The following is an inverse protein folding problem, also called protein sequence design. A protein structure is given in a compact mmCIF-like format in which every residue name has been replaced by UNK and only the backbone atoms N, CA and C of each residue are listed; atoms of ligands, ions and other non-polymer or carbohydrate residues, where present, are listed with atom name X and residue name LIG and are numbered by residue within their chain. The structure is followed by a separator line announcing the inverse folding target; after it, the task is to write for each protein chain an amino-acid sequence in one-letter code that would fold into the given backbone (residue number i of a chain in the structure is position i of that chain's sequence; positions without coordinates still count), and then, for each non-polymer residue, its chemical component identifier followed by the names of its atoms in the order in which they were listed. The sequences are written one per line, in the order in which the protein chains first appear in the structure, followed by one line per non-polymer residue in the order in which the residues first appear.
data_IF_886655950909
#
_entry.id   IF_886655950909
#
_cell.length_a   1.000
_cell.length_b   1.000
_cell.length_c   1.000
_cell.angle_alpha   90.00
_cell.angle_beta   90.00
_cell.angle_gamma   90.00
#
_symmetry.space_group_name_H-M   'P 1'
#
loop_
_entity.id
_entity.type
_entity.pdbx_description
1 polymer ?
#
# COMPACT_ATOMS: atom_id res chain seq x y z
N UNK A 1 23.33 23.84 -7.09
CA UNK A 1 22.14 23.08 -6.74
C UNK A 1 22.74 21.76 -7.68
N UNK A 2 22.82 20.49 -6.96
CA UNK A 2 23.52 19.66 -7.89
C UNK A 2 21.88 18.66 -7.97
N UNK A 3 21.18 18.96 -9.20
CA UNK A 3 19.63 18.37 -9.25
C UNK A 3 19.93 16.68 -9.96
N UNK A 4 19.21 15.40 -9.22
CA UNK A 4 19.32 14.51 -9.07
C UNK A 4 17.98 14.25 -10.37
N UNK A 5 18.26 13.00 -11.59
CA UNK A 5 17.35 12.91 -12.30
C UNK A 5 17.44 11.43 -12.17
N UNK A 6 15.52 11.33 -12.05
CA UNK A 6 15.34 9.38 -11.73
C UNK A 6 14.59 9.05 -13.19
N UNK A 7 15.30 8.35 -13.97
CA UNK A 7 14.09 7.73 -15.06
C UNK A 7 13.29 6.51 -14.99
N UNK A 8 12.19 6.84 -15.40
CA UNK A 8 11.32 5.76 -14.76
C UNK A 8 10.58 5.02 -15.68
N UNK A 9 10.65 3.78 -15.39
CA UNK A 9 8.93 3.49 -16.70
C UNK A 9 8.21 4.64 -17.09
N UNK A 10 7.65 5.07 -18.43
CA UNK A 10 6.32 5.84 -18.83
C UNK A 10 5.07 4.69 -18.63
N UNK A 11 4.14 5.27 -18.22
CA UNK A 11 3.07 4.68 -17.81
C UNK A 11 2.03 5.37 -18.81
N UNK A 12 1.37 4.60 -19.67
CA UNK A 12 0.82 5.67 -20.45
C UNK A 12 -0.93 6.17 -20.08
N UNK A 13 -1.34 5.21 -19.75
CA UNK A 13 -2.74 4.80 -18.80
C UNK A 13 -3.18 6.03 -17.57
N UNK A 14 -1.82 6.53 -17.18
CA UNK A 14 -2.29 7.80 -16.73
C UNK A 14 -2.44 7.35 -15.02
N UNK A 15 -3.23 8.57 -14.37
CA UNK A 15 -3.19 8.34 -13.03
C UNK A 15 -4.59 7.56 -12.75
N UNK A 16 -4.59 6.73 -12.16
CA UNK A 16 -6.28 5.83 -11.82
C UNK A 16 -7.09 6.90 -11.33
N UNK A 17 -6.60 7.94 -10.31
CA UNK A 17 -7.90 9.32 -9.85
C UNK A 17 -8.50 9.99 -11.14
N UNK A 18 -8.06 9.95 -12.18
CA UNK A 18 -7.96 10.65 -13.51
C UNK A 18 -8.92 9.98 -13.69
N UNK A 19 -8.71 8.51 -13.87
CA UNK A 19 -9.62 7.44 -14.92
C UNK A 19 -10.90 7.44 -13.64
N UNK A 20 -11.09 7.26 -12.48
CA UNK A 20 -12.18 7.58 -12.17
C UNK A 20 -13.12 8.85 -12.20
N UNK A 21 -12.38 9.70 -12.30
CA UNK A 21 -12.95 11.73 -12.23
C UNK A 21 -13.82 11.55 -13.81
N UNK A 22 -13.14 10.61 -14.69
CA UNK A 22 -13.37 10.71 -16.06
C UNK A 22 -14.48 9.92 -15.97
N UNK A 23 -14.84 8.44 -15.66
CA UNK A 23 -15.64 7.62 -15.94
C UNK A 23 -16.29 7.22 -14.61
N UNK A 24 -16.63 7.77 -13.31
CA UNK A 24 -17.71 7.80 -12.53
C UNK A 24 -17.05 6.73 -11.60
N UNK A 25 -17.91 6.28 -11.00
CA UNK A 25 -18.16 4.79 -10.33
C UNK A 25 -18.53 3.80 -11.04
N UNK A 26 -17.12 2.86 -10.56
CA UNK A 26 -17.10 1.85 -11.70
C UNK A 26 -18.18 0.82 -11.69
N UNK A 27 -18.17 -0.58 -12.58
CA UNK A 27 -19.10 -1.54 -12.30
C UNK A 27 -17.78 -2.55 -11.45
N UNK A 28 -18.18 -2.95 -10.66
CA UNK A 28 -17.80 -3.99 -9.70
C UNK A 28 -17.36 -4.95 -10.25
N UNK A 29 -17.13 -5.32 -11.30
CA UNK A 29 -16.23 -6.41 -11.63
C UNK A 29 -14.94 -5.41 -12.44
N UNK A 30 -15.13 -4.04 -12.48
CA UNK A 30 -13.70 -3.48 -12.77
C UNK A 30 -13.29 -3.37 -11.79
N UNK A 31 -13.75 -2.35 -11.24
CA UNK A 31 -13.60 -1.78 -9.65
C UNK A 31 -12.75 -3.25 -8.99
N UNK A 32 -12.73 -4.70 -9.01
CA UNK A 32 -12.58 -5.56 -8.49
C UNK A 32 -11.73 -5.78 -8.98
N UNK A 33 -11.18 -5.90 -10.32
CA UNK A 33 -10.10 -5.93 -11.32
C UNK A 33 -8.88 -5.31 -10.91
N UNK A 34 -9.51 -4.33 -10.66
CA UNK A 34 -8.25 -3.16 -10.13
C UNK A 34 -7.92 -3.04 -8.89
N UNK A 35 -8.96 -3.89 -7.75
CA UNK A 35 -8.68 -3.56 -6.37
C UNK A 35 -7.74 -5.07 -6.39
N UNK A 36 -7.65 -5.80 -7.25
CA UNK A 36 -6.90 -7.24 -6.83
C UNK A 36 -6.19 -7.40 -7.13
N UNK A 37 -5.27 -6.04 -8.31
CA UNK A 37 -3.91 -5.61 -8.85
C UNK A 37 -3.66 -4.58 -7.88
N UNK A 38 -4.07 -3.89 -7.07
CA UNK A 38 -3.57 -3.36 -6.38
C UNK A 38 -3.18 -3.92 -4.90
N UNK A 39 -4.25 -4.86 -4.79
CA UNK A 39 -3.01 -6.03 -3.14
C UNK A 39 -2.68 -6.69 -3.89
N UNK A 40 -2.51 -7.43 -4.90
CA UNK A 40 -1.49 -7.63 -5.17
C UNK A 40 -0.03 -7.12 -5.13
N UNK A 41 0.68 -6.08 -5.78
CA UNK A 41 1.17 -5.13 -5.76
C UNK A 41 1.38 -4.69 -4.09
N UNK A 42 0.39 -4.60 -3.53
CA UNK A 42 1.18 -4.37 -2.20
C UNK A 42 1.33 -5.29 -1.23
N UNK A 43 0.92 -6.58 -1.89
CA UNK A 43 1.45 -7.71 -1.02
C UNK A 43 2.68 -8.35 -1.25
N UNK A 44 2.99 -8.03 -2.40
CA UNK A 44 4.72 -8.31 -3.16
C UNK A 44 5.14 -7.15 -1.91
N UNK A 45 4.74 -5.96 -2.15
CA UNK A 45 5.84 -4.73 -1.36
C UNK A 45 6.08 -5.28 0.73
N UNK A 46 4.36 -5.56 1.02
CA UNK A 46 4.64 -6.11 2.35
C UNK A 46 5.44 -7.45 2.88
N UNK A 47 5.63 -8.53 1.74
CA UNK A 47 6.40 -9.32 1.84
C UNK A 47 7.96 -8.92 2.32
N UNK A 48 8.24 -8.07 1.38
CA UNK A 48 9.44 -7.57 1.49
C UNK A 48 9.66 -6.35 2.68
N UNK A 49 8.39 -6.68 3.96
CA UNK A 49 8.90 -5.55 4.89
C UNK A 49 8.92 -3.93 3.94
N UNK A 50 7.98 -3.87 3.12
CA UNK A 50 7.83 -2.59 2.88
C UNK A 50 6.66 -2.04 2.76
N UNK A 51 6.44 -0.95 3.65
CA UNK A 51 5.14 -0.27 3.69
C UNK A 51 5.32 1.12 2.86
N UNK A 52 3.73 1.33 2.25
CA UNK A 52 3.97 2.33 0.98
C UNK A 52 3.39 3.93 1.38
N UNK A 53 2.87 3.86 2.45
CA UNK A 53 2.29 5.21 3.81
C UNK A 53 1.54 6.11 3.43
N UNK A 54 1.53 6.29 1.46
CA UNK A 54 0.78 7.18 0.86
C UNK A 54 -0.13 6.45 -0.47
N UNK A 55 -0.93 5.32 0.49
CA UNK A 55 -1.93 4.75 -1.18
C UNK A 55 -2.70 5.31 -1.29
N UNK A 56 -3.02 5.94 -2.86
CA UNK A 56 -4.04 6.66 -2.86
C UNK A 56 -4.27 6.82 -4.58
N UNK A 57 -5.39 7.10 -5.44
CA UNK A 57 -5.56 6.70 -6.17
C UNK A 57 -4.41 7.74 -7.49
N UNK A 58 -3.82 8.86 -6.83
CA UNK A 58 -3.02 9.56 -7.69
C UNK A 58 -1.60 8.92 -7.55
N UNK A 59 -1.36 7.71 -6.97
CA UNK A 59 -0.11 7.04 -6.40
C UNK A 59 -0.48 5.42 -7.62
N UNK A 60 -1.32 5.68 -8.22
CA UNK A 60 -1.57 4.22 -8.73
C UNK A 60 -1.57 4.12 -10.70
N UNK A 61 -0.82 3.77 -10.83
CA UNK A 61 -0.97 4.07 -12.30
C UNK A 61 -1.28 3.13 -13.03
N UNK A 62 -1.98 3.47 -14.18
CA UNK A 62 -2.16 2.71 -15.49
C UNK A 62 -1.91 2.70 -16.60
N UNK A 63 -1.07 1.42 -17.06
CA UNK A 63 -0.98 1.44 -18.05
C UNK A 63 -1.56 1.24 -19.37
N UNK A 64 -1.64 1.08 -20.71
CA UNK A 64 -1.70 1.15 -21.77
C UNK A 64 -3.02 -0.21 -21.88
N UNK A 65 -3.50 -1.09 -20.88
CA UNK A 65 -4.11 -2.14 -21.26
C UNK A 65 -5.30 -1.70 -19.98
N UNK A 66 -4.63 -0.70 -18.79
CA UNK A 66 -5.44 -0.12 -17.66
C UNK A 66 -5.08 -1.54 -16.66
N UNK A 67 -3.49 -2.19 -16.40
CA UNK A 67 -3.33 -2.86 -15.65
C UNK A 67 -2.38 -1.90 -14.56
N UNK A 68 -2.94 -2.18 -13.28
CA UNK A 68 -2.21 -1.38 -12.38
C UNK A 68 -0.69 -1.37 -11.97
N UNK A 69 0.05 -0.08 -12.01
CA UNK A 69 1.31 0.15 -11.35
C UNK A 69 1.28 0.83 -10.27
N UNK A 70 1.59 0.41 -9.17
CA UNK A 70 1.85 1.28 -7.62
C UNK A 70 3.22 2.06 -8.28
N UNK A 71 3.11 3.42 -7.65
CA UNK A 71 4.07 4.51 -7.92
C UNK A 71 4.34 5.43 -6.81
N UNK A 72 5.32 6.19 -6.72
CA UNK A 72 5.27 7.14 -5.52
C UNK A 72 6.06 6.33 -3.88
N UNK A 73 6.70 5.82 -3.96
CA UNK A 73 7.80 5.36 -2.49
C UNK A 73 8.18 6.34 -1.88
N UNK A 74 8.31 7.59 -2.14
CA UNK A 74 8.91 8.24 -1.68
C UNK A 74 8.55 8.74 0.02
N UNK A 75 7.30 7.86 0.64
CA UNK A 75 7.05 8.23 1.64
C UNK A 75 6.91 6.35 2.31
N UNK A 76 7.56 5.23 1.83
CA UNK A 76 7.95 4.19 2.12
C UNK A 76 8.68 4.03 3.32
N UNK A 77 8.48 2.82 3.89
CA UNK A 77 9.05 2.32 5.23
C UNK A 77 9.23 0.72 5.09
N UNK A 78 10.67 0.51 5.60
CA UNK A 78 10.94 -0.62 6.31
C UNK A 78 10.45 -0.79 7.57
N UNK A 79 9.65 -2.19 7.46
CA UNK A 79 9.02 -2.40 8.70
C UNK A 79 9.31 -4.21 8.98
N UNK A 80 10.40 -4.23 9.91
CA UNK A 80 10.85 -5.56 10.18
C UNK A 80 9.29 -6.25 11.32
N UNK A 81 9.29 -7.35 11.53
CA UNK A 81 8.73 -8.15 12.06
C UNK A 81 8.75 -7.23 13.70
N UNK A 82 8.00 -6.37 14.68
CA UNK A 82 7.94 -6.13 15.48
C UNK A 82 8.25 -4.88 15.78
N UNK A 83 8.77 -4.19 14.81
CA UNK A 83 8.86 -2.73 14.93
C UNK A 83 7.69 -1.86 14.46
N UNK A 84 7.56 -0.94 14.95
CA UNK A 84 6.83 0.61 15.00
C UNK A 84 6.99 1.60 14.40
N UNK A 85 6.35 1.72 13.30
CA UNK A 85 6.34 3.57 12.82
C UNK A 85 5.84 4.31 13.84
N UNK A 86 5.97 5.41 13.93
CA UNK A 86 6.30 6.82 14.51
C UNK A 86 5.53 8.05 13.46
N UNK A 87 6.18 8.29 12.32
CA UNK A 87 6.20 9.26 11.35
C UNK A 87 4.87 9.42 11.03
N UNK A 88 3.97 10.18 11.49
CA UNK A 88 2.44 10.83 10.65
C UNK A 88 3.37 10.95 8.97
N UNK A 89 2.66 10.50 8.38
CA UNK A 89 2.54 11.21 6.78
C UNK A 89 1.53 10.05 5.78
N UNK A 90 1.57 10.64 4.55
CA UNK A 90 0.48 10.42 3.45
C UNK A 90 -0.82 11.40 3.33
N UNK A 91 -1.63 11.15 3.07
CA UNK A 91 -2.95 12.24 2.35
C UNK A 91 -4.28 12.09 3.00
N UNK A 92 -4.59 12.70 3.94
CA UNK A 92 -4.83 13.18 5.27
C UNK A 92 -6.50 11.90 4.89
N UNK A 93 -6.77 12.05 3.64
CA UNK A 93 -8.46 11.45 2.89
C UNK A 93 -8.24 9.86 3.08
N UNK A 94 -7.04 9.64 2.93
CA UNK A 94 -6.44 7.90 2.95
C UNK A 94 -5.87 7.52 4.25
N UNK A 95 -5.46 8.14 4.78
CA UNK A 95 -4.80 7.87 6.58
C UNK A 95 -5.54 7.11 7.23
N UNK A 96 -4.83 6.62 7.69
CA UNK A 96 -5.60 5.45 8.78
C UNK A 96 -5.83 6.10 10.36
N UNK A 97 -7.09 5.85 11.00
CA UNK A 97 -6.99 6.36 12.00
C UNK A 97 -5.54 6.84 13.62
N UNK A 98 -5.07 5.58 13.21
CA UNK A 98 -4.10 5.47 14.19
C UNK A 98 -2.69 6.08 13.49
N UNK A 99 -2.78 6.71 12.09
CA UNK A 99 -1.88 7.90 12.32
C UNK A 99 -2.58 9.47 12.15
N UNK A 100 -3.28 8.92 12.26
CA UNK A 100 -4.27 10.75 12.45
C UNK A 100 -4.28 10.72 14.07
N UNK A 101 -4.26 9.99 14.68
CA UNK A 101 -3.75 9.92 16.42
C UNK A 101 -2.72 10.26 16.45
N UNK A 102 -1.42 9.92 15.79
CA UNK A 102 -0.21 9.93 16.11
C UNK A 102 0.36 9.26 16.96
N UNK A 103 -0.15 7.97 16.61
CA UNK A 103 0.38 6.35 17.52
C UNK A 103 0.92 5.42 16.81
N UNK A 104 1.80 5.02 17.26
CA UNK A 104 2.80 4.21 16.44
C UNK A 104 1.63 3.45 16.39
N UNK A 105 2.18 2.74 14.86
CA UNK A 105 0.96 2.17 14.08
C UNK A 105 2.32 1.10 12.79
N UNK A 106 1.43 0.39 12.43
CA UNK A 106 1.54 -1.28 11.52
C UNK A 106 1.77 -0.49 10.03
N UNK A 107 2.75 -0.13 9.45
CA UNK A 107 2.05 0.61 8.19
C UNK A 107 1.54 -0.59 7.13
N UNK A 108 1.50 -1.68 7.71
CA UNK A 108 0.84 -2.96 6.64
C UNK A 108 -0.82 -2.81 6.78
N UNK A 109 -0.71 -2.41 8.01
CA UNK A 109 -2.40 -2.05 8.27
C UNK A 109 -2.99 -1.12 8.07
N UNK A 110 -2.21 -0.33 8.21
CA UNK A 110 -2.18 1.29 7.36
C UNK A 110 -2.88 1.34 6.28
N UNK A 111 -1.89 0.74 5.10
CA UNK A 111 -1.93 0.41 3.81
C UNK A 111 -2.86 -0.43 3.28
N UNK A 112 -3.78 -1.47 4.09
CA UNK A 112 -4.94 -2.16 3.98
C UNK A 112 -5.97 -1.32 3.86
N UNK A 113 -6.00 -0.04 5.30
CA UNK A 113 -7.18 0.96 5.12
C UNK A 113 -6.90 1.93 3.95
N UNK A 114 -5.70 2.69 3.43
CA UNK A 114 -6.13 3.19 2.16
C UNK A 114 -6.90 2.20 1.41
N UNK A 115 -6.34 1.36 0.96
CA UNK A 115 -7.26 0.21 0.10
C UNK A 115 -8.39 -0.17 0.82
N UNK A 116 -9.29 -0.08 1.20
CA UNK A 116 -10.35 0.02 1.36
C UNK A 116 -10.82 1.46 0.79
N UNK A 117 -10.83 2.47 1.35
CA UNK A 117 -10.90 3.56 1.11
C UNK A 117 -10.75 4.05 -0.75
N UNK A 118 -9.71 3.42 -1.64
CA UNK A 118 -9.74 3.11 -2.75
C UNK A 118 -10.63 2.73 -3.48
N UNK A 119 -10.89 1.11 -2.65
CA UNK A 119 -12.06 0.34 -2.93
C UNK A 119 -13.76 1.11 -3.13
N UNK A 120 -13.65 1.72 -1.64
CA UNK A 120 -14.82 2.16 -1.64
C UNK A 120 -15.31 3.13 -2.76
N UNK A 121 -13.82 4.13 -3.16
CA UNK A 121 -14.40 5.63 -4.34
C UNK A 121 -14.65 4.59 -5.41
N UNK A 122 -14.00 3.42 -5.95
CA UNK A 122 -14.04 2.79 -7.13
C UNK A 122 -15.46 2.30 -7.06
N UNK A 123 -16.14 1.81 -6.45
CA UNK A 123 -16.97 1.81 -6.59
C UNK A 123 -18.42 2.47 -6.31
N UNK A 124 -18.06 3.71 -5.54
CA UNK A 124 -19.47 4.59 -5.44
C UNK A 124 -18.98 6.19 -6.02
N UNK A 125 -17.58 6.24 -6.65
CA UNK A 125 -17.14 7.39 -6.83
C UNK A 125 -16.87 8.80 -5.87
N UNK A 126 -17.47 8.22 -4.47
CA UNK A 126 -17.02 9.58 -3.63
C UNK A 126 -16.48 8.55 -2.75
N UNK A 127 -15.29 9.48 -1.33
CA UNK A 127 -14.68 9.23 -0.40
C UNK A 127 -15.73 8.84 0.48
N UNK A 128 -15.78 7.37 1.45
CA UNK A 128 -16.60 7.24 2.81
C UNK A 128 -16.43 8.12 3.86
N UNK A 129 -15.39 9.02 4.13
CA UNK A 129 -15.44 9.92 4.93
C UNK A 129 -15.20 11.17 4.35
N UNK A 130 -16.24 12.06 4.32
CA UNK A 130 -16.01 13.14 3.83
C UNK A 130 -17.05 14.49 4.81
N UNK A 131 -15.93 14.62 5.74
CA UNK A 131 -16.82 15.89 6.57
C UNK A 131 -17.44 17.43 5.80
N UNK A 132 -16.95 17.84 4.68
CA UNK A 132 -16.68 19.11 4.16
C UNK A 132 -15.45 19.98 4.24
N UNK A 133 -15.29 19.62 5.58
CA UNK A 133 -13.98 20.23 5.81
C UNK A 133 -12.91 19.06 6.75
N UNK A 134 -11.41 19.49 6.62
CA UNK A 134 -10.48 18.23 7.01
C UNK A 134 -10.52 18.08 8.32
N UNK A 135 -10.98 19.05 9.40
CA UNK A 135 -11.47 18.59 10.31
C UNK A 135 -12.46 17.90 10.92
N UNK A 136 -13.51 18.02 10.15
CA UNK A 136 -14.86 16.96 10.21
C UNK A 136 -14.60 15.81 9.42
N UNK A 137 -14.05 15.53 8.54
CA UNK A 137 -13.14 14.80 7.82
C UNK A 137 -12.40 13.78 8.50
N UNK A 138 -11.51 14.31 9.22
CA UNK A 138 -10.33 13.57 10.26
C UNK A 138 -11.54 12.81 11.74
N UNK A 139 -12.30 13.64 11.79
CA UNK A 139 -13.14 13.20 13.74
C UNK A 139 -14.12 11.97 12.47
N UNK A 140 -14.75 11.82 11.40
CA UNK A 140 -15.38 10.61 11.00
C UNK A 140 -14.53 9.55 10.52
N UNK A 141 -13.29 9.64 10.48
CA UNK A 141 -12.26 8.66 9.92
C UNK A 141 -11.58 7.91 11.41
N UNK A 142 -11.70 9.14 12.36
CA UNK A 142 -11.29 8.16 13.92
C UNK A 142 -12.50 7.82 14.70
N UNK A 143 -13.68 7.76 14.03
CA UNK A 143 -14.82 7.28 14.19
C UNK A 143 -15.08 6.03 13.83
N UNK A 144 -14.56 5.95 12.44
CA UNK A 144 -14.91 4.81 11.39
C UNK A 144 -16.63 4.83 11.38
N UNK A 145 -17.10 5.96 11.48
CA UNK A 145 -18.55 6.02 11.24
C UNK A 145 -18.76 6.44 9.34
N UNK A 146 -19.02 5.64 9.09
CA UNK A 146 -19.58 5.60 7.59
C UNK A 146 -20.67 5.31 6.92
N UNK A 147 -21.39 5.38 5.90
CA UNK A 147 -22.43 4.61 5.26
C UNK A 147 -22.30 3.75 3.76
N UNK A 148 -22.73 2.79 4.01
CA UNK A 148 -22.47 2.19 2.60
C UNK A 148 -23.98 1.44 1.99
N UNK A 149 -23.86 2.16 0.83
CA UNK A 149 -24.99 2.67 -0.08
C UNK A 149 -25.63 0.95 -0.16
N UNK A 150 -26.91 1.17 -0.24
CA UNK A 150 -27.47 -0.10 -0.77
C UNK A 150 -27.10 -0.96 -2.02
N UNK A 151 -26.98 -0.10 -2.70
CA UNK A 151 -26.91 -0.59 -3.99
C UNK A 151 -25.25 -1.38 -4.43
N UNK A 152 -24.15 -1.72 -3.43
CA UNK A 152 -23.42 -2.08 -3.19
C UNK A 152 -23.93 -3.83 -3.02
N UNK A 153 -23.12 -4.53 -3.68
CA UNK A 153 -23.44 -6.26 -3.06
C UNK A 153 -22.99 -6.53 -1.91
N UNK A 154 -23.67 -7.14 -1.33
CA UNK A 154 -22.98 -7.69 -0.42
C UNK A 154 -21.69 -8.52 0.32
N UNK A 155 -21.09 -8.61 -1.03
CA UNK A 155 -19.48 -9.30 -0.76
C UNK A 155 -18.52 -8.34 -0.52
N UNK A 156 -19.06 -6.93 -1.40
CA UNK A 156 -18.75 -5.55 -1.37
C UNK A 156 -18.33 -4.84 -0.44
N UNK A 157 -19.40 -4.62 0.59
CA UNK A 157 -20.00 -3.63 1.86
C UNK A 157 -19.32 -4.53 2.86
N UNK A 158 -19.05 -6.21 2.55
CA UNK A 158 -18.97 -6.65 3.32
C UNK A 158 -17.14 -6.43 3.72
N UNK A 159 -16.45 -6.85 2.56
CA UNK A 159 -15.04 -6.65 2.53
C UNK A 159 -14.73 -4.84 2.77
N UNK A 160 -15.51 -3.78 2.69
CA UNK A 160 -15.26 -2.78 2.91
C UNK A 160 -15.47 -2.63 4.55
N UNK A 161 -15.90 -3.36 4.78
CA UNK A 161 -16.58 -2.87 6.48
C UNK A 161 -15.55 -3.81 7.06
N UNK A 162 -15.09 -5.27 6.63
CA UNK A 162 -13.84 -5.39 7.08
C UNK A 162 -12.49 -4.62 7.47
N UNK A 163 -12.10 -4.28 6.26
CA UNK A 163 -11.04 -3.39 5.75
C UNK A 163 -11.18 -2.34 6.64
N UNK A 164 -12.19 -1.06 6.46
CA UNK A 164 -12.16 -0.08 7.14
C UNK A 164 -12.58 -0.27 8.79
N UNK A 165 -11.81 -0.89 9.29
CA UNK A 165 -11.58 -0.89 11.10
C UNK A 165 -11.07 0.10 11.43
N UNK A 166 -11.80 0.69 12.36
CA UNK A 166 -10.53 1.86 13.18
C UNK A 166 -9.72 1.48 13.90
N UNK A 167 -9.66 0.43 14.57
CA UNK A 167 -8.51 -0.36 15.42
C UNK A 167 -8.05 -1.48 14.48
N UNK A 168 -6.72 -1.37 14.43
CA UNK A 168 -5.52 -1.78 13.35
C UNK A 168 -5.92 -3.56 13.93
N UNK A 169 -5.88 -3.65 14.84
CA UNK A 169 -6.36 -5.71 15.40
C UNK A 169 -7.70 -5.61 14.70
N UNK A 170 -8.86 -5.26 14.41
CA UNK A 170 -9.84 -5.92 14.44
C UNK A 170 -9.99 -5.38 12.26
N UNK A 171 -8.88 -5.31 11.78
CA UNK A 171 -9.05 -4.93 10.60
C UNK A 171 -8.35 -6.22 9.62
N UNK A 172 -9.20 -7.07 8.68
CA UNK A 172 -8.77 -7.88 7.79
C UNK A 172 -7.48 -7.77 7.27
N UNK A 173 -6.90 -8.80 7.38
CA UNK A 173 -5.19 -9.12 6.97
C UNK A 173 -5.25 -9.21 5.30
N UNK A 174 -4.22 -8.89 4.86
CA UNK A 174 -3.76 -9.30 3.32
C UNK A 174 -4.02 -10.72 3.01
N UNK A 175 -3.99 -11.86 3.64
CA UNK A 175 -4.44 -13.25 3.08
C UNK A 175 -6.02 -13.33 3.43
N UNK A 176 -6.76 -12.92 4.33
CA UNK A 176 -7.85 -12.78 4.13
C UNK A 176 -8.74 -12.25 3.46
N UNK A 177 -8.34 -11.01 2.83
CA UNK A 177 -8.65 -10.24 1.67
C UNK A 177 -8.58 -11.01 0.39
N UNK A 178 -7.76 -11.54 0.16
CA UNK A 178 -7.54 -12.82 -0.85
C UNK A 178 -8.51 -13.89 -0.74
N UNK A 179 -9.08 -14.41 0.80
CA UNK A 179 -9.86 -15.32 0.50
C UNK A 179 -11.35 -15.07 0.32
N UNK A 180 -11.30 -13.84 0.19
CA UNK A 180 -12.82 -12.86 0.77
C UNK A 180 -13.69 -13.12 -0.26
N UNK A 181 -15.06 -13.93 0.13
CA UNK A 181 -15.72 -13.58 -1.75
C UNK A 181 -16.52 -13.10 -2.48
N UNK A 182 -15.69 -11.99 -1.91
CA UNK A 182 -15.57 -10.68 -3.70
C UNK A 182 -14.72 -10.85 -4.48
N UNK A 183 -13.65 -11.31 -3.79
CA UNK A 183 -11.97 -11.58 -4.29
C UNK A 183 -11.92 -12.54 -5.34
N UNK A 184 -12.69 -13.46 -4.75
CA UNK A 184 -12.90 -14.86 -5.29
C UNK A 184 -13.97 -15.08 -7.17
N UNK A 185 -15.12 -13.94 -6.16
CA UNK A 185 -16.18 -13.80 -7.52
C UNK A 185 -15.54 -13.09 -8.55
N UNK A 186 -14.61 -12.69 -8.46
CA UNK A 186 -14.01 -12.48 -9.72
C UNK A 186 -12.72 -12.71 -10.87
N UNK A 187 -12.28 -13.83 -9.70
CA UNK A 187 -10.85 -14.42 -9.81
C UNK A 187 -10.23 -14.78 -11.14
N UNK A 188 -11.57 -14.73 -12.09
CA UNK A 188 -11.33 -15.02 -13.62
C UNK A 188 -11.43 -13.89 -14.36
N UNK A 189 -11.16 -13.10 -13.82
CA UNK A 189 -10.79 -11.35 -14.50
C UNK A 189 -9.56 -11.50 -14.85
N UNK A 190 -8.77 -11.54 -14.17
CA UNK A 190 -6.83 -11.86 -13.67
C UNK A 190 -6.61 -13.33 -13.48
N UNK A 191 -6.51 -14.51 -14.52
CA UNK A 191 -6.00 -15.74 -14.41
C UNK A 191 -4.31 -15.65 -13.56
N UNK A 192 -3.51 -14.18 -14.13
CA UNK A 192 -2.26 -14.71 -14.06
C UNK A 192 -2.14 -13.94 -11.84
N UNK A 193 -3.18 -13.47 -11.50
CA UNK A 193 -3.50 -12.74 -10.43
C UNK A 193 -4.11 -14.36 -8.84
N UNK A 194 -4.55 -15.19 -9.78
CA UNK A 194 -5.01 -16.18 -8.97
C UNK A 194 -4.21 -16.52 -8.13
N UNK A 195 -2.97 -16.67 -7.89
CA UNK A 195 -2.46 -16.84 -7.30
C UNK A 195 -1.45 -15.97 -6.28
N UNK A 196 -1.99 -16.14 -4.92
CA UNK A 196 -1.58 -14.93 -4.37
C UNK A 196 -0.27 -14.80 -3.70
N UNK A 197 0.44 -16.63 -3.67
CA UNK A 197 1.63 -17.00 -3.92
C UNK A 197 2.72 -16.91 -5.18
N UNK A 198 1.82 -16.64 -6.22
CA UNK A 198 3.14 -16.07 -7.68
C UNK A 198 2.96 -14.78 -6.77
N UNK A 199 3.80 -14.29 -5.94
CA UNK A 199 4.75 -12.97 -5.83
C UNK A 199 6.25 -13.72 -6.48
N UNK A 200 7.02 -13.10 -6.70
CA UNK A 200 8.95 -13.32 -7.04
C UNK A 200 8.71 -14.32 -6.09
N UNK A 201 9.55 -15.05 -6.40
CA UNK A 201 10.17 -16.24 -4.98
C UNK A 201 10.18 -15.35 -3.93
N UNK A 202 10.35 -15.86 -2.65
CA UNK A 202 10.87 -15.47 -1.26
C UNK A 202 12.57 -14.94 -1.50
N UNK A 203 12.52 -13.69 -0.66
CA UNK A 203 13.79 -13.00 -0.84
C UNK A 203 14.59 -14.01 -1.25
N UNK A 204 15.75 -13.88 -1.82
CA UNK A 204 17.11 -14.72 -2.75
C UNK A 204 17.43 -15.24 -1.62
N UNK A 205 17.69 -16.71 -1.72
CA UNK A 205 18.53 -17.13 -0.64
C UNK A 205 19.73 -17.00 0.04
N UNK A 206 20.13 -17.21 0.87
CA UNK A 206 22.02 -16.26 1.50
C UNK A 206 22.88 -16.87 0.11
N UNK A 207 22.64 -17.84 -0.54
CA UNK A 207 23.45 -17.91 -1.84
C UNK A 207 23.26 -17.38 -3.04
N UNK A 208 21.86 -16.89 -3.10
CA UNK A 208 21.55 -16.12 -4.17
C UNK A 208 21.51 -14.50 -3.99
N UNK A 209 21.75 -14.14 -2.98
CA UNK A 209 22.63 -12.57 -2.36
C UNK A 209 23.67 -12.03 -2.53
N UNK A 210 24.27 -13.34 -3.31
CA UNK A 210 26.53 -13.28 -3.34
C UNK A 210 26.90 -13.06 -1.87
N UNK A 211 28.03 -12.76 -2.35
CA UNK A 211 28.91 -12.78 -0.60
C UNK A 211 28.84 -11.50 -0.19
N UNK A 212 28.51 -12.01 1.56
CA UNK A 212 28.29 -10.93 2.48
C UNK A 212 29.27 -9.36 2.09
N UNK A 213 28.87 -8.71 2.27
CA UNK A 213 30.03 -7.32 2.60
C UNK A 213 31.01 -7.65 3.23
N UNK A 214 32.08 -7.66 2.64
CA UNK A 214 32.97 -7.87 3.96
C UNK A 214 33.77 -7.12 4.80
N UNK A 215 33.97 -5.71 3.98
CA UNK A 215 34.27 -4.78 4.89
C UNK A 215 33.36 -3.13 4.74
N UNK A 216 33.89 -2.21 5.31
CA UNK A 216 33.11 -1.04 5.64
C UNK A 216 33.67 -0.17 3.85
N UNK A 217 34.39 -0.87 3.17
CA UNK A 217 35.05 -0.31 1.93
C UNK A 217 34.13 -0.54 0.86
N UNK A 218 33.97 -1.75 0.79
CA UNK A 218 32.16 -2.56 0.21
C UNK A 218 31.23 -2.27 0.14
N UNK A 219 30.73 -0.71 1.01
CA UNK A 219 29.59 -0.38 1.04
C UNK A 219 29.58 0.78 0.24
N UNK A 220 28.73 0.27 -0.75
CA UNK A 220 28.25 1.52 -1.47
C UNK A 220 27.58 2.56 -0.81
N UNK A 221 28.22 3.75 -0.92
CA UNK A 221 27.66 5.29 -0.04
C UNK A 221 26.34 5.72 -0.74
N UNK A 222 25.99 5.15 -1.93
CA UNK A 222 24.70 6.22 -2.18
C UNK A 222 23.57 4.89 -1.87
N UNK A 223 23.84 3.41 -2.13
CA UNK A 223 23.18 2.25 -1.52
C UNK A 223 22.59 2.26 -0.20
N UNK A 224 23.94 2.87 0.53
CA UNK A 224 23.42 3.12 2.11
C UNK A 224 22.70 3.94 2.40
N UNK A 225 22.94 5.13 1.55
CA UNK A 225 22.18 6.46 1.56
C UNK A 225 20.39 6.18 1.23
N UNK A 226 20.35 5.43 0.38
CA UNK A 226 19.26 4.94 0.02
C UNK A 226 18.41 3.85 0.74
N UNK A 227 18.85 2.93 1.76
CA UNK A 227 18.75 2.45 2.68
C UNK A 227 18.16 3.06 3.92
N UNK A 228 19.14 4.45 4.28
CA UNK A 228 18.69 5.19 5.31
C UNK A 228 17.09 5.85 4.73
N UNK A 229 17.00 6.04 3.45
CA UNK A 229 15.98 6.62 3.48
C UNK A 229 14.69 5.86 3.59
N UNK A 230 14.82 4.26 3.74
CA UNK A 230 13.64 3.76 3.71
C UNK A 230 13.77 3.32 5.58
N UNK A 231 14.66 3.33 6.00
CA UNK A 231 15.20 3.08 7.91
C UNK A 231 15.12 4.32 8.17
N UNK A 232 14.30 5.40 8.11
CA UNK A 232 14.82 6.82 8.83
C UNK A 232 15.18 6.58 10.28
N UNK A 233 14.99 5.89 10.98
CA UNK A 233 15.42 5.97 12.53
C UNK A 233 16.28 5.39 12.66
N UNK A 234 17.21 4.40 11.96
CA UNK A 234 18.06 3.94 12.17
C UNK A 234 19.35 4.70 11.21
N UNK A 235 20.71 5.09 12.42
CA UNK A 235 21.90 6.12 12.32
C UNK A 235 22.41 4.76 11.02
N UNK A 236 23.08 5.38 10.32
CA UNK A 236 24.18 5.31 9.44
C UNK A 236 24.70 4.27 9.84
N UNK A 237 25.81 4.15 11.26
CA UNK A 237 26.60 3.43 11.60
C UNK A 237 25.73 2.03 11.68
N UNK A 238 25.16 1.94 12.38
CA UNK A 238 23.97 0.91 12.81
C UNK A 238 23.48 0.23 11.07
N UNK A 239 23.31 0.83 10.62
CA UNK A 239 23.43 -0.12 9.09
C UNK A 239 24.25 -0.66 8.50
N UNK A 240 25.60 -0.05 8.76
CA UNK A 240 26.83 -0.45 8.17
C UNK A 240 27.01 -1.68 9.18
N UNK A 241 26.87 -1.89 10.74
CA UNK A 241 27.07 -2.75 11.32
C UNK A 241 26.50 -3.87 11.22
N UNK A 242 24.82 -3.98 10.39
CA UNK A 242 23.95 -4.75 9.86
C UNK A 242 24.67 -5.42 9.14
N UNK A 243 24.96 -4.59 7.93
CA UNK A 243 25.45 -4.92 6.67
C UNK A 243 26.96 -6.02 7.03
N UNK A 244 27.59 -5.86 7.83
CA UNK A 244 28.55 -6.53 8.10
C UNK A 244 28.57 -7.71 8.99
N UNK A 245 26.90 -7.82 9.61
CA UNK A 245 27.05 -9.05 10.52
C UNK A 245 26.49 -9.98 9.65
N UNK A 246 27.61 -11.37 9.79
CA UNK A 246 27.04 -12.80 9.70
C UNK A 246 25.70 -13.33 9.86
N UNK A 247 24.80 -12.64 9.41
CA UNK A 247 23.21 -13.27 10.34
C UNK A 247 22.83 -13.99 8.89
#
# INVERSE_FOLDING_TARGET
VICRYLVLEYVEGGELFNYVSKYGPLPESEAVRLFRQIIAGLGYCHRFNICHRDLKPENILLDSQHNVKLADFGMAALQPAGHWLKTSCGSPHYAAPEIIQGDKYRGDKADIWSCGIILFALLTGYLPFDGGDLGTTLRLVKKGHFEIPEYLSNEAADLISQILQPRPKDRINMQHIWLHPLMRKYEYLDPVMSNPFIGPAPPLSVHECGPPVSSTQDIDLDLLRNLQTLWHDVEAETLMERLLSPK
#
